data_IF_752473530161
#
_entry.id   IF_752473530161
#
_cell.length_a   1.000
_cell.length_b   1.000
_cell.length_c   1.000
_cell.angle_alpha   90.00
_cell.angle_beta   90.00
_cell.angle_gamma   90.00
#
_symmetry.space_group_name_H-M   'P 1'
#
loop_
_entity.id
_entity.type
_entity.pdbx_description
1 polymer ?
#
# COMPACT_ATOMS: atom_id res chain seq x y z
N UNK A 1 -4.85 -8.27 7.30
CA UNK A 1 -3.92 -7.80 8.23
C UNK A 1 -3.46 -8.74 9.40
N UNK A 2 -5.17 -8.37 10.45
CA UNK A 2 -5.68 -9.06 11.32
C UNK A 2 -4.99 -10.86 11.42
N UNK A 3 -5.24 -11.40 10.27
CA UNK A 3 -5.11 -12.94 9.96
C UNK A 3 -3.28 -12.77 9.84
N UNK A 4 -2.93 -11.95 9.16
CA UNK A 4 -1.08 -12.46 9.00
C UNK A 4 -0.64 -11.81 10.08
N UNK A 5 -1.00 -10.92 11.34
CA UNK A 5 -0.47 -10.91 12.63
C UNK A 5 -0.34 -12.41 13.56
N UNK A 6 -1.59 -12.83 13.49
CA UNK A 6 -2.47 -14.16 14.04
C UNK A 6 -1.27 -15.41 13.58
N UNK A 7 -1.20 -14.68 12.41
CA UNK A 7 0.44 -16.31 11.43
C UNK A 7 1.55 -15.72 11.88
N UNK A 8 1.70 -14.35 11.93
CA UNK A 8 2.95 -13.88 12.68
C UNK A 8 3.11 -14.27 14.01
N UNK A 9 2.26 -14.20 14.34
CA UNK A 9 2.72 -14.21 16.44
C UNK A 9 2.33 -16.10 16.74
N UNK A 10 1.73 -16.64 16.10
CA UNK A 10 1.10 -17.89 16.42
C UNK A 10 0.09 -17.90 17.54
N UNK A 11 -0.76 -16.46 17.72
CA UNK A 11 -1.44 -15.80 18.59
C UNK A 11 -2.91 -16.14 18.28
N UNK A 12 -4.00 -16.22 19.03
CA UNK A 12 -5.53 -16.36 18.04
C UNK A 12 -6.03 -14.89 17.34
N UNK A 13 -6.51 -15.43 16.26
CA UNK A 13 -6.50 -14.31 15.55
C UNK A 13 -8.13 -13.22 16.43
N UNK A 14 -7.82 -12.01 16.46
CA UNK A 14 -8.85 -11.31 16.82
C UNK A 14 -10.06 -11.47 16.30
N UNK A 15 -10.72 -11.55 17.32
CA UNK A 15 -12.43 -11.33 16.63
C UNK A 15 -13.21 -11.26 18.28
N UNK A 16 -14.54 -11.36 17.99
CA UNK A 16 -15.70 -10.87 18.48
C UNK A 16 -15.54 -9.45 18.65
N UNK A 17 -15.69 -8.72 19.78
CA UNK A 17 -15.87 -7.82 20.38
C UNK A 17 -15.10 -6.68 19.84
N UNK A 18 -13.57 -6.93 20.02
CA UNK A 18 -12.29 -6.20 19.40
C UNK A 18 -12.80 -6.07 17.75
N UNK A 19 -13.26 -6.75 17.03
CA UNK A 19 -13.19 -6.48 15.58
C UNK A 19 -14.59 -5.95 15.00
N UNK A 20 -15.61 -5.98 16.31
CA UNK A 20 -16.86 -5.31 15.65
C UNK A 20 -16.72 -3.67 16.44
N UNK A 21 -15.86 -3.19 17.05
CA UNK A 21 -15.03 -2.01 17.36
C UNK A 21 -14.43 -1.73 16.43
N UNK A 22 -13.56 -2.61 15.41
CA UNK A 22 -13.16 -2.02 14.53
C UNK A 22 -14.00 -1.43 13.13
N UNK A 23 -14.87 -2.41 13.06
CA UNK A 23 -15.54 -2.24 12.33
C UNK A 23 -16.86 -1.03 12.04
N UNK A 24 -16.77 -1.12 13.44
CA UNK A 24 -17.42 0.29 14.05
C UNK A 24 -16.77 1.92 14.04
N UNK A 25 -15.44 1.31 14.32
CA UNK A 25 -14.61 2.81 13.80
C UNK A 25 -14.70 2.91 12.75
N UNK A 26 -14.56 1.94 11.75
CA UNK A 26 -14.86 2.24 10.14
C UNK A 26 -16.01 3.25 10.12
N UNK A 27 -17.17 2.20 10.16
CA UNK A 27 -18.81 3.17 9.26
C UNK A 27 -18.80 4.24 10.23
N UNK A 28 -18.24 4.45 11.23
CA UNK A 28 -18.19 6.17 12.34
C UNK A 28 -17.63 6.87 11.17
N UNK A 29 -16.38 6.15 11.05
CA UNK A 29 -15.48 7.31 9.89
C UNK A 29 -16.01 7.10 9.10
N UNK A 30 -16.86 7.03 8.25
CA UNK A 30 -17.55 6.86 6.78
C UNK A 30 -18.42 7.75 6.93
N UNK A 31 -19.14 7.79 8.17
CA UNK A 31 -20.67 8.57 8.65
C UNK A 31 -19.83 10.16 9.04
N UNK A 32 -19.46 10.43 9.69
CA UNK A 32 -18.23 11.51 9.53
C UNK A 32 -18.16 12.21 9.23
N UNK A 33 -17.28 11.64 8.10
CA UNK A 33 -16.48 12.32 6.40
C UNK A 33 -17.74 13.19 5.52
N UNK A 34 -18.75 12.10 5.95
CA UNK A 34 -20.27 12.15 4.77
C UNK A 34 -20.42 13.41 5.14
N UNK A 35 -20.54 13.62 6.51
CA UNK A 35 -20.92 15.16 7.14
C UNK A 35 -20.25 16.31 7.97
N UNK A 36 -18.81 16.22 7.27
CA UNK A 36 -17.43 16.90 7.74
C UNK A 36 -18.11 18.36 7.33
N UNK A 37 -18.57 18.54 6.54
CA UNK A 37 -19.14 20.28 6.63
C UNK A 37 -19.96 20.49 7.69
N UNK A 38 -20.90 19.88 8.46
CA UNK A 38 -21.70 19.68 9.54
C UNK A 38 -20.88 19.80 10.76
N UNK A 39 -20.14 19.14 11.19
CA UNK A 39 -19.37 18.54 11.75
C UNK A 39 -18.33 19.40 12.56
N UNK A 40 -17.61 19.23 13.72
CA UNK A 40 -16.90 19.90 14.18
C UNK A 40 -15.24 19.41 13.26
N UNK A 41 -13.97 20.63 13.44
CA UNK A 41 -13.13 19.76 12.47
C UNK A 41 -12.01 18.48 13.31
N UNK A 42 -11.96 18.80 14.55
CA UNK A 42 -11.48 18.05 15.50
C UNK A 42 -12.54 16.52 15.40
N UNK A 43 -13.43 16.34 15.69
CA UNK A 43 -14.51 15.44 15.28
C UNK A 43 -14.16 14.55 13.72
N UNK A 44 -13.76 15.00 12.47
CA UNK A 44 -13.58 14.64 11.31
C UNK A 44 -12.39 14.39 11.46
N UNK A 45 -11.35 14.95 12.04
CA UNK A 45 -10.35 14.09 12.32
C UNK A 45 -9.80 12.99 12.72
N UNK A 46 -10.84 13.10 14.24
CA UNK A 46 -10.88 11.80 14.58
C UNK A 46 -12.04 10.71 14.14
N UNK A 47 -12.77 10.85 13.33
CA UNK A 47 -13.27 9.56 12.34
C UNK A 47 -12.55 9.16 11.83
N UNK A 48 -11.63 10.61 10.52
CA UNK A 48 -10.57 9.54 9.76
C UNK A 48 -10.03 8.52 10.31
N UNK A 49 -9.07 8.94 11.43
CA UNK A 49 -8.04 8.45 11.60
C UNK A 49 -8.02 7.22 12.95
N UNK A 50 -9.69 6.80 13.35
CA UNK A 50 -9.89 6.76 14.49
C UNK A 50 -10.07 4.81 13.86
N UNK A 51 -10.22 4.30 13.01
CA UNK A 51 -10.12 3.34 12.37
C UNK A 51 -8.47 2.44 12.64
N UNK A 52 -7.59 3.23 12.17
CA UNK A 52 -6.15 3.81 12.02
C UNK A 52 -5.19 2.97 13.34
N UNK A 53 -5.81 4.47 13.96
CA UNK A 53 -5.40 4.28 15.48
C UNK A 53 -5.90 2.66 16.31
N UNK A 54 -6.88 2.53 15.99
CA UNK A 54 -7.31 1.32 16.84
C UNK A 54 -6.83 0.33 16.34
N UNK A 55 -6.43 0.02 15.01
CA UNK A 55 -5.93 -1.02 14.25
C UNK A 55 -4.38 -1.25 14.54
N UNK A 56 -3.66 0.00 14.65
CA UNK A 56 -2.33 -0.29 14.69
C UNK A 56 -2.34 -0.58 16.48
N UNK A 57 -3.23 -0.20 18.08
CA UNK A 57 -3.15 -0.90 19.38
C UNK A 57 -3.40 -1.86 19.06
N UNK A 58 -4.37 -2.51 18.76
CA UNK A 58 -4.34 -3.81 18.47
C UNK A 58 -3.48 -4.65 17.82
N UNK A 59 -2.40 -4.38 16.78
CA UNK A 59 -1.27 -4.82 16.30
C UNK A 59 -0.36 -5.20 16.84
N UNK A 60 -0.11 -3.70 17.24
CA UNK A 60 1.08 -3.21 18.67
C UNK A 60 1.14 -4.28 20.08
N UNK A 61 -0.57 -4.53 20.28
CA UNK A 61 -0.67 -5.37 21.31
C UNK A 61 -0.07 -6.59 21.26
N UNK A 62 -0.96 -7.17 20.01
CA UNK A 62 -0.20 -8.43 19.77
C UNK A 62 1.22 -8.86 19.47
N UNK A 63 1.73 -8.12 18.48
CA UNK A 63 2.90 -7.89 18.16
C UNK A 63 4.35 -7.82 19.33
N UNK A 64 3.85 -6.91 19.99
CA UNK A 64 4.97 -6.48 21.55
C UNK A 64 4.50 -7.73 22.49
N UNK A 65 2.91 -8.50 22.42
CA UNK A 65 2.96 -10.30 23.67
C UNK A 65 3.60 -10.98 22.80
N UNK A 66 4.02 -11.00 21.31
CA UNK A 66 4.56 -12.27 20.46
C UNK A 66 6.13 -11.58 20.51
N UNK A 67 6.54 -10.83 20.82
CA UNK A 67 8.01 -10.07 20.59
C UNK A 67 8.43 -10.27 19.05
N UNK A 68 7.75 -9.98 18.26
CA UNK A 68 7.53 -9.85 16.72
C UNK A 68 8.26 -8.56 16.47
N UNK A 69 9.13 -8.08 17.05
CA UNK A 69 9.17 -6.77 16.75
C UNK A 69 9.89 -6.54 15.07
N UNK A 70 10.15 -7.76 14.26
CA UNK A 70 10.49 -7.16 12.81
C UNK A 70 9.11 -7.32 12.02
N UNK A 71 8.27 -7.47 12.82
CA UNK A 71 6.95 -6.96 11.88
C UNK A 71 6.30 -5.68 12.52
N UNK A 72 6.60 -4.92 13.38
CA UNK A 72 6.62 -3.55 13.67
C UNK A 72 6.79 -2.63 12.34
N UNK A 73 7.36 -3.09 11.37
CA UNK A 73 7.61 -2.16 10.48
C UNK A 73 6.11 -1.88 9.22
N UNK A 74 5.25 -2.96 9.63
CA UNK A 74 4.47 -2.73 8.67
C UNK A 74 3.36 -1.46 9.58
N UNK A 75 3.18 -1.58 11.22
CA UNK A 75 2.50 -1.04 12.03
C UNK A 75 2.78 0.74 11.24
N UNK A 76 4.24 0.53 11.52
CA UNK A 76 5.04 2.31 11.00
C UNK A 76 4.30 2.21 9.79
N UNK A 77 4.46 1.66 9.03
CA UNK A 77 4.15 1.95 7.80
C UNK A 77 2.26 2.60 7.86
N UNK A 78 1.35 1.67 8.16
CA UNK A 78 0.40 1.85 8.69
C UNK A 78 0.29 3.37 9.30
N UNK A 79 0.95 3.48 10.11
CA UNK A 79 0.92 5.00 10.77
C UNK A 79 0.96 5.81 10.01
N UNK A 80 2.24 5.94 9.09
CA UNK A 80 2.05 6.79 8.13
C UNK A 80 0.82 7.05 7.03
N UNK A 81 0.36 5.84 6.67
CA UNK A 81 -0.89 6.01 5.95
C UNK A 81 -2.26 7.06 6.99
N UNK A 82 -2.07 6.79 8.37
CA UNK A 82 -2.93 7.49 9.32
C UNK A 82 -2.71 9.06 9.39
N UNK A 83 -1.31 8.85 9.17
CA UNK A 83 -0.98 10.19 9.79
C UNK A 83 -1.28 11.26 8.24
N UNK A 84 -1.32 10.75 6.86
CA UNK A 84 -1.67 11.75 6.11
C UNK A 84 -2.97 11.52 6.08
N UNK A 85 -3.34 10.90 6.01
CA UNK A 85 -5.22 10.75 6.15
C UNK A 85 -5.71 11.59 6.91
N UNK A 86 -5.14 12.00 7.90
CA UNK A 86 -5.50 12.82 9.03
C UNK A 86 -5.02 14.35 8.17
N UNK A 87 -3.80 14.62 8.19
CA UNK A 87 -3.68 15.94 7.69
C UNK A 87 -4.43 15.77 6.12
N UNK A 88 -4.68 14.82 5.46
CA UNK A 88 -5.58 15.39 4.41
C UNK A 88 -6.77 15.86 4.58
N UNK A 89 -7.20 14.73 5.83
CA UNK A 89 -8.65 15.63 5.86
C UNK A 89 -8.62 16.77 6.68
N UNK A 90 -7.56 17.38 7.46
CA UNK A 90 -7.42 18.99 7.85
C UNK A 90 -7.10 19.45 6.87
N UNK A 91 -6.67 19.21 5.29
CA UNK A 91 -6.36 20.16 4.62
C UNK A 91 -7.37 20.36 3.85
N UNK A 92 -8.43 19.48 3.91
CA UNK A 92 -9.54 19.56 2.91
C UNK A 92 -10.72 20.52 3.79
N UNK A 93 -10.64 20.19 5.06
CA UNK A 93 -11.76 21.28 5.67
C UNK A 93 -10.83 22.90 6.41
N UNK A 94 -9.60 23.13 5.65
CA UNK A 94 -9.26 24.30 5.80
C UNK A 94 -8.20 24.87 7.02
N UNK A 95 -8.25 23.65 7.71
CA UNK A 95 -7.67 23.85 9.19
C UNK A 95 -6.28 23.38 9.01
N UNK A 96 -5.57 23.37 7.95
CA UNK A 96 -4.14 23.44 7.61
C UNK A 96 -3.81 23.68 5.96
N UNK A 97 -2.76 24.94 6.23
CA UNK A 97 -2.74 25.33 4.70
C UNK A 97 -1.73 24.49 3.75
N UNK A 98 -2.41 22.84 3.47
CA UNK A 98 -1.02 21.91 3.02
C UNK A 98 -1.74 21.66 1.73
N UNK A 99 -1.15 21.44 0.63
CA UNK A 99 -1.79 20.53 -0.48
C UNK A 99 -2.45 19.48 -0.64
N UNK A 100 -3.85 19.17 -0.63
CA UNK A 100 -4.37 17.97 -0.41
C UNK A 100 -4.11 17.00 -1.30
N UNK A 101 -3.56 17.45 -2.85
CA UNK A 101 -3.01 16.21 -4.00
C UNK A 101 -1.84 15.86 -3.46
N UNK A 102 -1.08 16.56 -2.72
CA UNK A 102 0.28 15.85 -1.95
C UNK A 102 -0.01 15.06 -1.11
N UNK A 103 -1.14 15.14 -0.21
CA UNK A 103 -1.22 14.22 1.00
C UNK A 103 -1.90 13.17 0.26
N UNK A 104 -2.57 13.13 -0.27
CA UNK A 104 -3.61 11.60 -0.99
C UNK A 104 -2.72 10.91 -2.18
N UNK A 105 -1.75 11.69 -2.69
CA UNK A 105 -0.92 10.62 -3.40
C UNK A 105 0.47 10.21 -2.20
N UNK A 106 1.05 10.71 -1.43
CA UNK A 106 1.59 10.50 -0.58
C UNK A 106 0.82 9.10 0.13
N UNK A 107 0.08 9.08 0.77
CA UNK A 107 -1.08 7.90 1.18
C UNK A 107 -0.74 6.96 0.57
N UNK A 108 -1.48 6.82 -0.87
CA UNK A 108 -1.69 6.02 -1.51
C UNK A 108 -0.35 5.48 -2.22
N UNK A 109 1.42 6.29 -2.63
CA UNK A 109 2.17 5.62 -2.63
C UNK A 109 2.53 5.06 -1.33
N UNK A 110 2.30 5.48 -0.08
CA UNK A 110 2.49 4.57 0.85
C UNK A 110 1.57 3.07 1.54
N UNK A 111 0.98 3.12 0.60
CA UNK A 111 -0.04 1.98 0.12
C UNK A 111 0.79 0.93 -0.47
N UNK A 112 1.17 1.45 -1.81
CA UNK A 112 2.09 0.99 -3.00
C UNK A 112 3.51 0.28 -1.88
N UNK A 113 3.51 1.19 -1.25
CA UNK A 113 5.21 0.42 -0.95
C UNK A 113 5.03 -0.68 0.08
N UNK A 114 3.37 -0.66 1.12
CA UNK A 114 2.97 -1.50 1.67
C UNK A 114 2.74 -3.15 1.24
N UNK A 115 2.09 -2.85 -0.30
CA UNK A 115 1.84 -3.75 -0.98
C UNK A 115 2.94 -4.50 -2.01
N UNK A 116 3.88 -3.39 -1.96
CA UNK A 116 5.34 -3.33 -2.34
C UNK A 116 6.15 -4.46 -1.35
N UNK A 117 6.47 -4.46 -0.08
CA UNK A 117 6.99 -5.15 0.77
C UNK A 117 6.27 -6.39 1.09
N UNK A 118 5.14 -6.83 1.46
CA UNK A 118 4.48 -8.09 1.82
C UNK A 118 4.48 -8.61 0.00
N UNK A 119 3.67 -8.24 -1.04
CA UNK A 119 3.81 -9.04 -2.44
C UNK A 119 5.04 -9.00 -2.42
N UNK A 120 6.37 -8.67 -2.30
CA UNK A 120 7.61 -9.35 -2.56
C UNK A 120 8.08 -10.51 -1.98
N UNK A 121 7.41 -11.16 -0.80
CA UNK A 121 7.42 -12.40 0.08
C UNK A 121 6.70 -13.33 -0.93
N UNK A 122 5.47 -12.77 -0.54
CA UNK A 122 4.29 -13.78 -0.71
C UNK A 122 4.25 -14.23 -2.03
N UNK A 123 3.78 -13.17 -3.06
CA UNK A 123 4.08 -13.89 -4.26
C UNK A 123 4.88 -14.79 -4.98
N UNK A 124 6.22 -14.45 -5.14
CA UNK A 124 7.58 -15.31 -5.00
C UNK A 124 6.72 -16.57 -4.58
N UNK A 125 7.05 -16.67 -3.35
CA UNK A 125 6.53 -18.03 -2.52
C UNK A 125 5.58 -18.87 -2.91
N UNK A 126 4.05 -18.01 -3.20
CA UNK A 126 3.29 -18.75 -4.00
C UNK A 126 3.05 -19.69 -5.38
N UNK A 127 3.83 -18.70 -5.94
CA UNK A 127 4.31 -19.31 -7.40
C UNK A 127 5.63 -20.48 -7.43
N UNK A 128 6.26 -20.65 -6.47
CA UNK A 128 7.24 -21.50 -6.27
C UNK A 128 7.02 -22.93 -5.34
N UNK A 129 5.94 -22.46 -4.84
CA UNK A 129 4.79 -23.44 -4.28
C UNK A 129 4.41 -24.25 -5.28
N UNK A 130 3.50 -23.41 -6.50
CA UNK A 130 2.56 -23.76 -7.41
C UNK A 130 3.59 -24.48 -8.49
N UNK A 131 4.85 -24.29 -8.92
CA UNK A 131 5.78 -24.58 -9.64
C UNK A 131 6.26 -26.06 -9.84
N UNK A 132 6.72 -25.90 -8.07
CA UNK A 132 7.17 -27.40 -6.89
C UNK A 132 6.09 -28.34 -7.04
N UNK A 133 4.46 -27.75 -7.04
CA UNK A 133 3.53 -29.00 -7.20
C UNK A 133 3.53 -29.21 -8.62
N UNK A 134 3.48 -28.89 -9.36
CA UNK A 134 2.93 -29.22 -10.76
C UNK A 134 4.34 -29.57 -11.76
N UNK A 135 5.09 -29.61 -10.80
CA UNK A 135 6.48 -30.23 -11.40
C UNK A 135 7.19 -29.53 -12.61
N UNK A 136 6.94 -28.16 -12.83
CA UNK A 136 7.37 -27.50 -13.46
C UNK A 136 8.83 -27.33 -13.95
N UNK A 137 9.25 -27.61 -15.18
CA UNK A 137 10.86 -27.48 -15.39
C UNK A 137 11.49 -25.96 -15.99
N UNK A 138 11.28 -25.06 -14.90
CA UNK A 138 11.56 -24.09 -15.48
C UNK A 138 12.92 -23.24 -14.19
N UNK A 139 13.01 -22.10 -14.65
CA UNK A 139 14.22 -21.59 -13.20
C UNK A 139 12.93 -20.74 -12.29
N UNK A 140 13.41 -20.90 -11.25
CA UNK A 140 12.29 -20.66 -10.18
C UNK A 140 12.62 -19.39 -9.78
N UNK A 141 11.22 -19.10 -9.54
CA UNK A 141 11.17 -17.46 -8.69
C UNK A 141 12.22 -16.99 -7.96
N UNK A 142 13.03 -15.89 -7.99
CA UNK A 142 13.85 -15.42 -7.54
C UNK A 142 12.52 -14.90 -5.81
N UNK A 143 13.52 -15.74 -4.54
CA UNK A 143 13.05 -14.77 -3.73
C UNK A 143 13.71 -13.64 -3.03
N UNK A 144 12.89 -12.90 -1.73
CA UNK A 144 13.35 -11.55 -1.51
C UNK A 144 14.92 -11.37 -1.61
N UNK A 145 15.47 -10.79 -1.90
CA UNK A 145 16.88 -10.20 -1.74
C UNK A 145 17.44 -8.60 -1.97
N UNK A 146 18.46 -8.22 -2.05
CA UNK A 146 18.87 -6.62 -2.09
C UNK A 146 18.47 -6.20 -3.51
N UNK A 147 18.04 -6.72 -4.32
CA UNK A 147 16.93 -6.04 -5.89
C UNK A 147 15.74 -5.21 -5.19
N UNK A 148 15.05 -6.08 -4.34
CA UNK A 148 13.79 -6.07 -3.93
C UNK A 148 13.73 -4.76 -3.15
N UNK A 149 14.98 -4.77 -2.00
CA UNK A 149 15.42 -3.69 -1.44
C UNK A 149 15.52 -2.50 -2.23
N UNK A 150 16.29 -2.14 -3.39
CA UNK A 150 16.37 -1.62 -4.27
C UNK A 150 14.84 -0.79 -4.82
N UNK A 151 13.66 -1.95 -5.04
CA UNK A 151 12.24 -2.02 -5.57
C UNK A 151 11.64 -0.79 -4.55
N UNK A 152 11.99 -1.17 -2.75
CA UNK A 152 11.29 -0.57 -1.73
C UNK A 152 11.42 0.71 -1.72
N UNK A 153 13.10 1.26 -2.12
CA UNK A 153 13.47 2.15 -1.61
C UNK A 153 13.40 3.23 -2.60
N UNK A 154 13.13 2.47 -4.10
CA UNK A 154 12.43 3.62 -5.33
C UNK A 154 11.32 4.06 -5.63
N UNK A 155 10.19 3.47 -4.54
CA UNK A 155 9.23 3.99 -4.08
C UNK A 155 9.25 4.90 -2.92
N UNK A 156 9.99 4.94 -1.75
CA UNK A 156 10.26 5.61 -1.00
C UNK A 156 11.12 7.11 -1.39
N UNK A 157 11.66 6.41 -2.43
CA UNK A 157 12.61 8.11 -2.82
C UNK A 157 11.31 9.07 -3.78
N UNK A 158 10.50 8.17 -4.03
CA UNK A 158 9.38 8.58 -5.45
C UNK A 158 8.60 9.04 -4.10
N UNK A 159 8.23 8.98 -2.95
CA UNK A 159 7.29 9.29 -2.11
C UNK A 159 8.29 10.61 -1.44
N UNK A 160 9.45 10.73 -0.93
CA UNK A 160 9.80 11.92 -0.22
C UNK A 160 10.12 12.67 -1.69
N UNK A 161 10.83 12.56 -3.17
CA UNK A 161 10.77 13.17 -4.12
C UNK A 161 9.09 14.14 -4.08
N UNK A 162 8.18 13.31 -4.30
CA UNK A 162 6.84 14.01 -4.17
C UNK A 162 6.16 14.83 -3.31
N UNK A 163 6.80 14.65 -1.46
CA UNK A 163 6.88 15.84 -1.02
C UNK A 163 7.20 17.10 -1.11
N UNK A 164 8.10 16.73 -1.72
CA UNK A 164 9.55 18.10 -1.79
C UNK A 164 8.92 18.96 -3.01
N UNK A 165 8.68 17.92 -4.28
CA UNK A 165 8.51 18.87 -4.96
C UNK A 165 7.20 18.27 -6.30
N UNK A 166 5.87 18.02 -5.77
CA UNK A 166 4.65 17.40 -6.56
C UNK A 166 5.23 17.51 -7.83
N UNK A 167 5.50 18.56 -8.58
CA UNK A 167 4.88 18.91 -9.82
C UNK A 167 6.44 18.92 -10.27
N UNK A 168 7.66 18.25 -9.62
CA UNK A 168 8.67 17.99 -10.06
C UNK A 168 8.91 17.18 -11.40
N UNK A 169 9.73 17.33 -12.31
CA UNK A 169 10.52 16.61 -12.97
C UNK A 169 11.30 15.36 -11.92
N UNK A 170 12.28 15.43 -10.76
CA UNK A 170 12.40 14.75 -9.84
C UNK A 170 11.39 13.57 -9.30
N UNK A 171 9.96 14.00 -8.99
CA UNK A 171 9.23 13.05 -8.41
C UNK A 171 8.70 12.20 -10.33
N UNK A 172 8.24 12.68 -10.78
CA UNK A 172 8.61 12.12 -12.15
C UNK A 172 9.18 10.80 -12.76
N UNK A 173 10.28 11.56 -13.01
CA UNK A 173 11.72 10.32 -13.11
C UNK A 173 11.60 9.70 -12.05
N UNK A 174 11.59 9.82 -10.85
CA UNK A 174 11.30 9.23 -9.61
C UNK A 174 10.95 7.72 -9.62
N UNK A 175 9.56 8.10 -9.59
CA UNK A 175 8.30 7.11 -10.28
C UNK A 175 8.17 6.28 -11.58
N UNK A 176 9.06 7.03 -12.62
CA UNK A 176 9.35 6.42 -13.62
C UNK A 176 10.15 5.23 -13.55
N UNK A 177 11.36 5.36 -12.59
CA UNK A 177 12.94 4.34 -12.25
C UNK A 177 11.94 3.42 -11.66
N UNK A 178 11.19 3.82 -10.64
CA UNK A 178 10.37 2.49 -9.54
C UNK A 178 9.72 1.66 -10.30
N UNK A 179 8.55 2.16 -11.65
CA UNK A 179 7.73 1.51 -12.66
C UNK A 179 8.90 0.28 -13.46
N UNK A 180 10.24 0.88 -13.88
CA UNK A 180 10.79 0.01 -14.32
C UNK A 180 11.35 -1.57 -13.28
N UNK A 181 11.60 -0.43 -11.90
CA UNK A 181 12.05 -1.49 -11.46
C UNK A 181 11.43 -2.76 -10.73
N UNK A 182 10.43 -2.09 -10.68
CA UNK A 182 9.23 -2.95 -10.36
C UNK A 182 8.70 -4.33 -11.27
N UNK A 183 8.93 -3.59 -12.60
CA UNK A 183 8.68 -4.45 -13.95
C UNK A 183 8.97 -5.46 -14.04
N UNK A 184 10.45 -5.37 -13.84
CA UNK A 184 11.87 -6.18 -13.51
C UNK A 184 11.51 -7.49 -12.48
N UNK A 185 11.12 -7.03 -11.31
CA UNK A 185 10.93 -7.73 -10.42
C UNK A 185 10.14 -8.76 -10.46
N UNK A 186 8.25 -7.90 -11.36
CA UNK A 186 7.51 -8.81 -11.67
C UNK A 186 8.01 -10.14 -12.51
N UNK A 187 8.89 -10.03 -13.65
CA UNK A 187 9.62 -10.62 -14.40
C UNK A 187 10.61 -12.12 -13.75
N UNK A 188 11.04 -11.89 -12.29
CA UNK A 188 11.96 -12.03 -11.25
C UNK A 188 11.13 -13.29 -10.63
N UNK A 189 9.74 -12.82 -10.80
CA UNK A 189 9.07 -13.98 -9.94
C UNK A 189 8.39 -15.03 -11.01
N UNK A 190 8.64 -15.03 -11.91
CA UNK A 190 8.13 -16.09 -13.53
C UNK A 190 6.76 -15.95 -13.17
N UNK A 191 5.76 -15.37 -13.21
CA UNK A 191 4.31 -15.58 -12.94
C UNK A 191 3.73 -16.17 -14.47
N UNK A 192 4.36 -16.33 -15.47
CA UNK A 192 3.96 -16.89 -16.74
C UNK A 192 3.56 -18.39 -16.40
N UNK A 193 4.03 -19.00 -15.60
CA UNK A 193 4.27 -20.37 -15.28
C UNK A 193 3.10 -20.87 -14.15
N UNK A 194 2.27 -19.60 -13.50
CA UNK A 194 1.15 -19.93 -12.43
C UNK A 194 -0.24 -19.19 -13.25
N UNK A 195 0.13 -19.40 -14.23
CA UNK A 195 -1.76 -18.59 -15.11
C UNK A 195 -2.69 -19.88 -14.67
N UNK A 196 -2.49 -20.92 -14.87
CA UNK A 196 -3.35 -22.42 -14.51
C UNK A 196 -4.11 -21.97 -13.06
N UNK A 197 -3.33 -21.64 -11.76
CA UNK A 197 -3.50 -21.02 -10.83
C UNK A 197 -4.53 -20.05 -10.60
N UNK A 198 -5.59 -19.81 -10.56
CA UNK A 198 -6.18 -18.52 -10.35
C UNK A 198 -5.89 -17.70 -9.20
N UNK A 199 -5.86 -18.21 -8.14
CA UNK A 199 -5.10 -17.53 -6.80
C UNK A 199 -3.60 -16.93 -7.24
N UNK A 200 -2.50 -17.56 -7.70
CA UNK A 200 -1.32 -17.28 -8.21
C UNK A 200 -1.45 -16.24 -8.97
N UNK A 201 -2.23 -16.48 -10.07
CA UNK A 201 -2.28 -15.68 -11.58
C UNK A 201 -3.17 -14.32 -10.57
N UNK A 202 -3.96 -14.22 -9.92
CA UNK A 202 -4.79 -13.35 -9.41
C UNK A 202 -3.84 -12.25 -8.58
N UNK A 203 -2.81 -13.19 -7.71
CA UNK A 203 -1.75 -12.11 -6.94
C UNK A 203 -0.82 -11.29 -8.28
N UNK A 204 -0.56 -11.96 -9.45
CA UNK A 204 0.60 -11.30 -10.36
C UNK A 204 -0.39 -10.25 -11.07
N UNK A 205 -1.51 -10.35 -11.64
CA UNK A 205 -2.16 -9.65 -11.62
C UNK A 205 -2.33 -8.25 -11.13
N UNK A 206 -3.04 -8.46 -9.88
CA UNK A 206 -2.81 -6.82 -8.95
C UNK A 206 -1.45 -6.60 -8.92
N UNK A 207 -0.37 -7.23 -8.85
CA UNK A 207 0.88 -6.77 -8.17
C UNK A 207 1.23 -5.99 -10.10
N UNK A 208 0.93 -6.63 -11.09
CA UNK A 208 0.93 -5.49 -12.34
C UNK A 208 0.41 -4.50 -12.53
N UNK A 209 -0.43 -4.08 -12.07
CA UNK A 209 -0.70 -2.82 -11.91
C UNK A 209 0.00 -1.68 -11.14
N UNK A 210 0.76 -2.29 -9.93
CA UNK A 210 1.88 -1.45 -9.75
C UNK A 210 2.93 -0.58 -10.54
N UNK A 211 3.67 -1.49 -11.61
CA UNK A 211 4.49 -0.85 -12.11
C UNK A 211 3.79 -0.48 -13.13
N UNK A 212 2.67 -0.30 -13.51
CA UNK A 212 1.68 0.57 -14.65
C UNK A 212 0.96 1.64 -13.51
N UNK A 213 0.74 1.89 -12.96
CA UNK A 213 0.42 2.77 -12.09
C UNK A 213 1.33 3.63 -11.76
N UNK A 214 2.11 3.31 -11.05
CA UNK A 214 3.50 4.42 -11.09
C UNK A 214 4.31 4.85 -12.52
N UNK A 215 4.49 4.10 -13.56
CA UNK A 215 4.39 4.37 -14.80
C UNK A 215 3.65 5.69 -15.38
N UNK A 216 2.41 5.59 -14.91
CA UNK A 216 1.33 6.58 -15.63
C UNK A 216 1.42 8.04 -14.86
N UNK A 217 1.39 7.81 -13.09
CA UNK A 217 1.79 8.45 -12.37
C UNK A 217 2.65 9.45 -12.77
N UNK A 218 4.38 8.43 -13.10
CA UNK A 218 5.79 9.26 -13.37
C UNK A 218 5.26 10.05 -14.59
N UNK A 219 4.63 9.55 -15.89
CA UNK A 219 4.00 10.02 -16.74
C UNK A 219 3.67 11.13 -16.88
N UNK A 220 2.18 11.34 -16.19
CA UNK A 220 1.45 12.42 -15.29
C UNK A 220 1.86 13.58 -15.15
N UNK A 221 3.32 13.56 -14.63
CA UNK A 221 4.18 14.13 -13.93
C UNK A 221 4.74 15.27 -15.15
N UNK A 222 5.41 14.24 -16.00
CA UNK A 222 6.57 14.81 -17.10
C UNK A 222 5.73 15.39 -18.38
N UNK A 223 4.45 14.51 -18.22
CA UNK A 223 3.64 15.02 -19.67
C UNK A 223 2.12 15.65 -19.12
N UNK A 224 1.86 16.67 -18.10
CA UNK A 224 1.03 16.49 -17.42
C UNK A 224 -0.53 16.85 -18.95
N UNK A 225 -0.40 17.21 -19.48
CA UNK A 225 -1.30 17.72 -21.06
C UNK A 225 -1.40 16.20 -21.40
N UNK A 226 -0.95 15.30 -21.33
CA UNK A 226 -0.97 14.35 -21.99
C UNK A 226 -1.72 12.79 -21.48
N UNK A 227 -2.07 12.96 -19.98
CA UNK A 227 -2.66 12.44 -18.83
C UNK A 227 -2.70 13.13 -17.65
N UNK A 228 -3.93 12.76 -17.23
CA UNK A 228 -4.25 13.87 -15.84
C UNK A 228 -3.62 13.08 -14.48
N UNK A 229 -3.37 13.31 -13.84
CA UNK A 229 -2.40 13.01 -12.24
C UNK A 229 -3.70 11.75 -11.62
N UNK A 230 -5.44 12.26 -11.35
CA UNK A 230 -6.27 12.00 -11.36
C UNK A 230 -6.49 10.40 -12.26
N UNK A 231 -6.62 9.99 -13.44
CA UNK A 231 -6.80 9.67 -14.43
C UNK A 231 -5.39 7.88 -14.23
N UNK A 232 -4.19 8.90 -13.85
CA UNK A 232 -3.14 8.35 -13.57
C UNK A 232 -3.47 7.57 -12.19
N UNK A 233 -3.62 8.31 -11.58
CA UNK A 233 -3.87 7.38 -10.13
C UNK A 233 -4.91 5.91 -9.98
N UNK A 234 -6.00 5.89 -10.83
CA UNK A 234 -6.70 4.84 -11.45
C UNK A 234 -5.70 3.16 -10.88
N UNK A 235 -4.43 3.53 -11.96
CA UNK A 235 -3.72 2.21 -12.14
C UNK A 235 -3.30 2.02 -10.64
N UNK A 236 -3.43 2.48 -9.67
CA UNK A 236 -2.69 2.53 -8.30
C UNK A 236 -3.71 2.30 -7.47
N UNK A 237 -4.62 2.61 -7.76
CA UNK A 237 -6.05 2.72 -6.76
C UNK A 237 -7.06 1.28 -7.08
N UNK A 238 -7.60 1.54 -7.90
CA UNK A 238 -8.20 0.66 -9.07
C UNK A 238 -7.74 -0.66 -9.52
N UNK A 239 -6.62 -0.20 -9.74
CA UNK A 239 -5.65 -1.58 -10.35
C UNK A 239 -4.87 -2.11 -9.27
N UNK A 240 -4.16 -1.78 -8.49
CA UNK A 240 -3.36 -2.82 -7.54
C UNK A 240 -3.82 -2.70 -5.87
N UNK A 241 -4.20 -1.65 -5.87
CA UNK A 241 -4.77 -1.91 -3.66
C UNK A 241 -6.16 -2.38 -4.33
N UNK A 242 -7.20 -2.21 -5.02
CA UNK A 242 -8.49 -3.15 -5.28
C UNK A 242 -7.92 -4.29 -4.98
N UNK A 243 -7.19 -5.18 -5.65
CA UNK A 243 -6.59 -6.27 -6.73
C UNK A 243 -5.93 -6.97 -5.26
N UNK A 244 -5.33 -6.38 -4.66
CA UNK A 244 -4.64 -6.67 -3.55
C UNK A 244 -5.09 -6.57 -1.95
#
# INVERSE_FOLDING_TARGET
LLTAIANWTGRPAISGPMLMGLTFTWILGRVVIGFGESLPVALVILGAIGYFVFLIALGLRELMAARNFKNLRVLAVIGVIALFDGLFTAACLDALALDAVMLYQTAILTIILLISLIGGRVIPAFTRNWMQRDNIDALMPTMFDRFDMLCLASVAISIVAGIIDPAGMAFGSALLLAAALHGVRLIRWRGIHSWREPIVAMLHLGYFWVPVGLALLGASVIWPNAITSRDALHGLTGGAIACM
#
